data_IF_259873251623
#
_entry.id   IF_259873251623
#
_cell.length_a   1.000
_cell.length_b   1.000
_cell.length_c   1.000
_cell.angle_alpha   90.00
_cell.angle_beta   90.00
_cell.angle_gamma   90.00
#
_symmetry.space_group_name_H-M   'P 1'
#
loop_
_entity.id
_entity.type
_entity.pdbx_description
1 polymer ?
#
# COMPACT_ATOMS: atom_id res chain seq x y z
N UNK A 1 -36.63 -18.55 17.62
CA UNK A 1 -35.41 -19.35 18.21
C UNK A 1 -34.73 -19.88 17.12
N UNK A 2 -33.54 -19.63 17.52
CA UNK A 2 -32.68 -19.87 15.99
C UNK A 2 -32.14 -21.12 15.51
N UNK A 3 -32.90 -21.43 14.90
CA UNK A 3 -32.95 -22.76 13.56
C UNK A 3 -31.24 -22.93 13.52
N UNK A 4 -30.30 -23.02 14.30
CA UNK A 4 -29.28 -24.02 14.05
C UNK A 4 -29.31 -24.95 13.84
N UNK A 5 -28.87 -25.33 12.47
CA UNK A 5 -28.89 -26.84 11.85
C UNK A 5 -28.27 -27.69 13.02
N UNK A 6 -28.28 -29.02 12.39
CA UNK A 6 -28.01 -30.08 13.39
C UNK A 6 -26.29 -30.26 13.39
N UNK A 7 -25.76 -30.04 12.01
CA UNK A 7 -24.28 -29.72 11.83
C UNK A 7 -23.15 -28.73 12.73
N UNK A 8 -24.33 -27.80 12.88
CA UNK A 8 -24.00 -26.05 14.02
C UNK A 8 -23.50 -27.20 15.66
N UNK A 9 -24.44 -27.70 16.04
CA UNK A 9 -25.08 -28.69 17.30
C UNK A 9 -23.74 -29.30 17.21
N UNK A 10 -23.37 -30.29 16.30
CA UNK A 10 -22.21 -31.14 16.82
C UNK A 10 -20.84 -30.26 16.75
N UNK A 11 -20.81 -29.52 15.78
CA UNK A 11 -19.71 -28.98 16.33
C UNK A 11 -19.19 -28.07 17.71
N UNK A 12 -20.50 -27.57 18.13
CA UNK A 12 -20.39 -27.05 19.07
C UNK A 12 -19.93 -27.99 20.51
N UNK A 13 -20.42 -29.26 20.44
CA UNK A 13 -20.56 -30.69 21.45
C UNK A 13 -19.44 -31.40 21.28
N UNK A 14 -18.59 -30.70 20.25
CA UNK A 14 -17.28 -31.97 19.88
C UNK A 14 -16.19 -31.57 20.68
N UNK A 15 -15.14 -32.44 21.28
CA UNK A 15 -14.61 -32.31 21.88
C UNK A 15 -13.32 -31.99 21.45
N UNK A 16 -12.90 -31.68 20.37
CA UNK A 16 -11.77 -31.67 19.76
C UNK A 16 -11.06 -30.27 18.99
N UNK A 17 -11.46 -29.50 20.38
CA UNK A 17 -10.96 -28.45 19.93
C UNK A 17 -12.22 -27.09 19.25
N UNK A 18 -12.73 -27.39 18.35
CA UNK A 18 -13.49 -26.84 17.60
C UNK A 18 -14.95 -26.53 18.52
N UNK A 19 -14.99 -26.11 19.83
CA UNK A 19 -16.06 -25.61 21.12
C UNK A 19 -15.88 -24.12 20.80
N UNK A 20 -14.96 -23.64 20.85
CA UNK A 20 -14.79 -22.37 20.68
C UNK A 20 -14.64 -21.40 19.38
N UNK A 21 -14.96 -22.16 18.39
CA UNK A 21 -15.09 -21.30 16.97
C UNK A 21 -16.56 -21.69 16.92
N UNK A 22 -17.27 -22.58 16.64
CA UNK A 22 -18.49 -22.82 17.07
C UNK A 22 -19.44 -21.90 18.15
N UNK A 23 -18.27 -21.31 19.63
CA UNK A 23 -19.00 -20.74 20.41
C UNK A 23 -18.97 -18.96 19.72
N UNK A 24 -18.30 -18.73 19.27
CA UNK A 24 -17.75 -17.41 18.08
C UNK A 24 -18.86 -17.55 17.29
N UNK A 25 -18.91 -18.03 16.60
CA UNK A 25 -19.93 -18.17 15.40
C UNK A 25 -21.53 -17.65 16.10
N UNK A 26 -21.83 -18.64 17.47
CA UNK A 26 -23.57 -18.38 18.09
C UNK A 26 -23.26 -16.95 18.61
N UNK A 27 -22.02 -16.37 18.95
CA UNK A 27 -22.16 -15.24 19.48
C UNK A 27 -21.87 -13.64 18.35
N UNK A 28 -21.74 -14.52 17.10
CA UNK A 28 -22.14 -13.45 16.01
C UNK A 28 -23.77 -13.35 15.28
N UNK A 29 -24.05 -14.48 15.66
CA UNK A 29 -25.83 -14.98 15.52
C UNK A 29 -26.62 -13.70 16.54
N UNK A 30 -26.09 -13.58 17.38
CA UNK A 30 -26.77 -12.46 18.49
C UNK A 30 -26.57 -11.06 18.38
N UNK A 31 -25.61 -11.03 17.27
CA UNK A 31 -24.67 -9.35 17.26
C UNK A 31 -25.44 -8.82 15.84
N UNK A 32 -26.93 -8.64 15.50
CA UNK A 32 -27.86 -8.21 14.52
C UNK A 32 -27.23 -7.04 14.10
N UNK A 33 -26.86 -5.75 14.76
CA UNK A 33 -26.21 -4.70 14.69
C UNK A 33 -24.86 -4.32 14.59
N UNK A 34 -23.90 -5.42 14.68
CA UNK A 34 -22.40 -5.62 14.23
C UNK A 34 -22.32 -4.64 12.95
N UNK A 35 -21.21 -4.10 12.90
CA UNK A 35 -20.71 -2.92 12.35
C UNK A 35 -19.17 -3.10 11.64
N UNK A 36 -18.65 -3.55 12.25
CA UNK A 36 -17.32 -4.09 12.31
C UNK A 36 -17.09 -5.19 13.11
N UNK A 37 -15.85 -5.81 12.25
CA UNK A 37 -15.77 -7.48 12.84
C UNK A 37 -14.23 -7.59 12.65
N UNK A 38 -13.16 -7.72 13.86
CA UNK A 38 -12.00 -8.19 13.74
C UNK A 38 -12.01 -9.40 14.38
N UNK A 39 -10.98 -9.98 13.47
CA UNK A 39 -10.81 -11.40 13.58
C UNK A 39 -8.99 -11.65 13.67
N UNK A 40 -8.51 -11.89 14.77
CA UNK A 40 -6.86 -11.98 14.85
C UNK A 40 -6.89 -13.41 14.92
N UNK A 41 -6.25 -14.19 14.31
CA UNK A 41 -5.94 -15.62 14.32
C UNK A 41 -4.50 -15.87 14.15
N UNK A 42 -4.32 -16.99 14.95
CA UNK A 42 -3.00 -17.72 15.48
C UNK A 42 -2.48 -18.66 14.46
N UNK A 43 -3.41 -19.27 13.71
CA UNK A 43 -3.09 -20.65 12.83
C UNK A 43 -3.26 -20.65 11.65
N UNK A 44 -3.12 -21.14 10.60
CA UNK A 44 -2.65 -21.44 8.87
C UNK A 44 -3.91 -21.60 8.50
N UNK A 45 -5.01 -21.68 9.42
CA UNK A 45 -6.44 -22.06 8.67
C UNK A 45 -7.60 -20.87 9.20
N UNK A 46 -8.23 -20.73 8.07
CA UNK A 46 -9.56 -19.84 8.42
C UNK A 46 -10.71 -20.64 9.09
N UNK A 47 -11.04 -20.64 10.09
CA UNK A 47 -12.16 -21.78 10.35
C UNK A 47 -13.62 -21.52 9.58
N UNK A 48 -13.80 -22.33 8.99
CA UNK A 48 -14.68 -22.25 7.81
C UNK A 48 -16.41 -21.75 8.25
N UNK A 49 -16.51 -22.40 10.03
CA UNK A 49 -17.66 -22.08 10.39
C UNK A 49 -17.82 -20.74 11.07
N UNK A 50 -16.31 -20.12 10.73
CA UNK A 50 -16.85 -18.51 10.84
C UNK A 50 -17.53 -17.77 9.24
N UNK A 51 -17.41 -18.51 8.29
CA UNK A 51 -17.74 -18.18 6.96
C UNK A 51 -19.35 -17.81 6.83
N UNK A 52 -19.71 -16.74 6.03
CA UNK A 52 -21.25 -16.55 5.56
C UNK A 52 -21.63 -17.45 4.93
N UNK A 53 -22.79 -17.73 4.79
CA UNK A 53 -23.42 -18.74 3.57
C UNK A 53 -23.33 -18.21 2.70
N UNK A 54 -23.45 -18.96 1.06
CA UNK A 54 -23.46 -20.90 1.44
C UNK A 54 -22.49 -21.52 1.72
N UNK A 55 -20.87 -20.56 2.11
CA UNK A 55 -19.98 -21.62 2.15
C UNK A 55 -19.73 -21.78 3.56
N UNK A 56 -20.24 -21.30 4.39
CA UNK A 56 -19.82 -21.46 5.91
C UNK A 56 -21.29 -21.78 6.77
N UNK A 57 -21.35 -21.43 8.21
CA UNK A 57 -21.93 -21.24 8.84
C UNK A 57 -23.05 -20.62 9.21
N UNK A 58 -22.36 -18.90 9.04
CA UNK A 58 -22.97 -17.89 9.31
C UNK A 58 -24.15 -17.45 8.60
N UNK A 59 -25.45 -17.13 8.61
CA UNK A 59 -26.50 -17.03 8.23
C UNK A 59 -26.29 -14.83 7.63
N UNK A 60 -26.24 -15.53 6.49
CA UNK A 60 -25.83 -13.55 5.81
C UNK A 60 -26.48 -12.75 6.11
N UNK A 61 -27.98 -13.20 6.66
CA UNK A 61 -29.30 -11.94 7.08
C UNK A 61 -28.66 -11.09 8.59
N UNK A 62 -27.73 -11.97 9.40
CA UNK A 62 -27.27 -11.33 10.52
C UNK A 62 -25.93 -10.55 10.99
N UNK A 63 -25.76 -10.31 9.44
CA UNK A 63 -24.01 -9.69 8.96
C UNK A 63 -24.76 -8.46 8.27
N UNK A 64 -26.16 -8.25 7.70
CA UNK A 64 -26.71 -7.19 7.32
C UNK A 64 -26.18 -5.92 7.61
N UNK A 65 -25.54 -5.04 8.53
CA UNK A 65 -25.37 -4.33 8.87
C UNK A 65 -23.35 -4.31 8.82
N UNK A 66 -23.04 -5.60 8.21
CA UNK A 66 -21.47 -5.83 8.81
C UNK A 66 -20.64 -4.85 7.52
N UNK A 67 -20.50 -3.64 7.95
CA UNK A 67 -19.05 -2.62 6.45
C UNK A 67 -18.13 -2.63 6.48
N UNK A 68 -17.17 -3.20 7.90
CA UNK A 68 -15.92 -3.56 8.05
C UNK A 68 -15.31 -4.61 8.46
N UNK A 69 -14.74 -5.36 7.63
CA UNK A 69 -14.12 -7.04 8.00
C UNK A 69 -12.44 -6.68 8.13
N UNK A 70 -12.10 -6.83 9.13
CA UNK A 70 -10.67 -6.74 9.47
C UNK A 70 -10.11 -8.31 9.58
N UNK A 71 -8.96 -8.80 9.24
CA UNK A 71 -8.28 -10.23 9.34
C UNK A 71 -6.79 -9.92 9.78
N UNK A 72 -6.13 -10.24 10.81
CA UNK A 72 -4.65 -10.06 11.18
C UNK A 72 -4.10 -11.77 11.79
N UNK A 73 -3.46 -12.08 10.73
CA UNK A 73 -2.54 -13.46 11.29
C UNK A 73 -1.25 -12.31 12.37
N UNK A 74 -1.16 -13.05 13.50
CA UNK A 74 -0.25 -13.12 14.50
C UNK A 74 0.68 -13.99 14.56
N UNK A 75 0.45 -14.69 13.90
CA UNK A 75 1.28 -16.56 13.87
C UNK A 75 3.00 -16.35 13.54
N UNK A 76 3.99 -16.29 13.60
CA UNK A 76 5.49 -16.22 12.75
C UNK A 76 5.24 -17.11 11.51
N UNK A 77 4.48 -17.73 11.00
CA UNK A 77 4.57 -18.46 10.02
C UNK A 77 4.81 -17.71 8.89
N UNK A 78 6.20 -18.14 7.86
CA UNK A 78 6.46 -18.14 6.96
C UNK A 78 5.92 -18.30 6.05
N UNK A 79 4.56 -19.24 6.13
CA UNK A 79 4.03 -19.75 5.26
C UNK A 79 2.71 -18.77 5.21
N UNK A 80 2.09 -18.32 3.97
CA UNK A 80 1.04 -17.57 3.66
C UNK A 80 -0.33 -18.54 3.85
N UNK A 81 -1.09 -18.09 4.58
CA UNK A 81 -2.27 -18.72 4.83
C UNK A 81 -3.05 -18.50 3.81
N UNK A 82 -3.41 -19.38 3.30
CA UNK A 82 -4.68 -18.95 2.45
C UNK A 82 -6.17 -18.89 2.70
N UNK A 83 -6.67 -17.96 2.55
CA UNK A 83 -8.23 -17.26 3.45
C UNK A 83 -8.98 -17.52 1.75
N UNK A 84 -10.33 -18.00 1.89
CA UNK A 84 -11.19 -18.14 0.85
C UNK A 84 -12.14 -16.58 2.04
N UNK A 85 -11.76 -15.24 1.47
CA UNK A 85 -12.26 -14.26 1.57
C UNK A 85 -13.45 -13.99 0.89
N UNK A 86 -13.80 -14.19 -0.63
CA UNK A 86 -14.60 -14.25 -1.42
C UNK A 86 -16.41 -14.36 -0.20
N UNK A 87 -16.59 -15.44 0.63
CA UNK A 87 -17.74 -15.19 1.10
C UNK A 87 -17.93 -13.87 1.80
N UNK A 88 -17.15 -13.78 2.33
CA UNK A 88 -16.94 -12.38 3.38
C UNK A 88 -17.18 -11.06 2.62
N UNK A 89 -16.54 -10.90 1.06
CA UNK A 89 -16.58 -9.27 0.18
C UNK A 89 -18.12 -10.03 -0.39
N UNK A 90 -18.31 -10.50 -0.45
CA UNK A 90 -19.54 -10.70 -1.39
C UNK A 90 -20.85 -10.47 -0.59
N UNK A 91 -20.59 -10.01 0.58
CA UNK A 91 -22.07 -9.40 1.44
C UNK A 91 -22.18 -8.11 0.83
N UNK A 92 -23.16 -7.72 1.03
CA UNK A 92 -23.59 -6.62 0.50
C UNK A 92 -23.39 -5.27 1.27
N UNK A 93 -23.50 -5.86 2.19
CA UNK A 93 -23.06 -4.54 3.47
C UNK A 93 -21.50 -3.98 3.51
N UNK A 94 -20.26 -4.83 3.31
CA UNK A 94 -19.25 -5.04 3.31
C UNK A 94 -19.21 -3.55 2.20
N UNK A 95 -18.36 -2.91 3.19
CA UNK A 95 -17.25 -1.31 2.43
C UNK A 95 -16.01 -1.55 2.51
N UNK A 96 -15.81 -1.87 3.61
CA UNK A 96 -14.15 -1.85 3.79
C UNK A 96 -13.65 -3.18 4.26
N UNK A 97 -12.56 -3.72 3.38
CA UNK A 97 -11.58 -4.41 3.57
C UNK A 97 -10.50 -4.63 3.98
N UNK A 98 -10.09 -4.90 5.19
CA UNK A 98 -8.34 -4.99 5.91
C UNK A 98 -8.00 -6.09 6.49
N UNK A 99 -6.28 -6.44 5.44
CA UNK A 99 -6.01 -7.71 6.12
C UNK A 99 -4.52 -7.32 6.19
N UNK A 100 -3.82 -7.98 7.34
CA UNK A 100 -2.22 -8.14 8.13
C UNK A 100 -1.69 -9.21 8.00
N UNK A 101 -0.66 -9.81 7.34
CA UNK A 101 -0.24 -10.96 7.34
C UNK A 101 -0.61 -12.17 6.45
N UNK A 102 -0.85 -11.31 5.40
CA UNK A 102 -2.64 -12.27 4.25
C UNK A 102 -2.45 -12.74 3.32
N UNK A 103 -2.51 -14.13 2.86
CA UNK A 103 -2.23 -13.47 1.00
C UNK A 103 -3.51 -14.47 0.90
N UNK A 104 -4.37 -13.67 -0.40
CA UNK A 104 -5.18 -14.13 -1.17
C UNK A 104 -4.64 -14.77 -2.90
N UNK A 105 -4.80 -16.03 -2.86
CA UNK A 105 -4.20 -17.03 -4.02
C UNK A 105 -5.13 -17.00 -5.19
N UNK A 106 -6.57 -17.66 -4.30
CA UNK A 106 -7.42 -18.32 -5.07
C UNK A 106 -8.22 -17.36 -6.44
N UNK A 107 -8.75 -17.75 -7.19
CA UNK A 107 -10.05 -17.04 -8.20
C UNK A 107 -11.26 -16.96 -6.92
N UNK A 108 -11.03 -15.56 -6.88
CA UNK A 108 -12.06 -14.84 -6.02
C UNK A 108 -13.53 -14.52 -6.97
N UNK A 109 -14.21 -15.73 -7.18
CA UNK A 109 -15.31 -15.48 -7.68
C UNK A 109 -16.53 -14.32 -6.79
N UNK A 110 -16.09 -12.95 -7.29
CA UNK A 110 -16.89 -12.32 -7.03
C UNK A 110 -17.88 -11.78 -7.79
N UNK A 111 -19.71 -11.30 -7.34
CA UNK A 111 -20.17 -10.60 -8.18
C UNK A 111 -19.81 -9.17 -7.28
N UNK A 112 -21.06 -8.26 -8.10
CA UNK A 112 -20.49 -6.90 -7.92
C UNK A 112 -20.44 -6.58 -6.51
N UNK A 113 -19.40 -6.14 -5.77
CA UNK A 113 -19.44 -5.73 -4.22
C UNK A 113 -19.13 -3.87 -4.37
N UNK A 114 -19.86 -3.86 -2.89
CA UNK A 114 -20.03 -2.46 -2.43
C UNK A 114 -18.81 -1.78 -2.14
N UNK A 115 -17.83 -2.54 -2.15
CA UNK A 115 -16.65 -2.38 -1.51
C UNK A 115 -16.11 -1.16 -2.23
N UNK A 116 -15.67 0.13 -1.04
CA UNK A 116 -14.70 1.19 -1.21
C UNK A 116 -13.78 1.38 -0.61
N UNK A 117 -13.23 0.22 -0.24
CA UNK A 117 -11.72 0.10 0.67
C UNK A 117 -11.02 -1.18 0.65
N UNK A 118 -10.04 -1.24 0.13
CA UNK A 118 -9.31 -2.43 0.14
C UNK A 118 -7.92 -2.27 0.81
N UNK A 119 -7.30 -2.60 1.66
CA UNK A 119 -5.78 -2.46 2.36
C UNK A 119 -5.62 -3.95 2.44
N UNK A 120 -4.40 -4.34 1.85
CA UNK A 120 -3.82 -6.02 2.69
C UNK A 120 -2.51 -5.45 2.40
N UNK A 121 -1.74 -5.38 3.84
CA UNK A 121 -0.90 -6.22 4.11
C UNK A 121 -0.23 -7.68 3.80
N UNK A 122 0.51 -7.93 3.06
CA UNK A 122 0.27 -9.23 2.79
C UNK A 122 1.03 -9.64 0.78
N UNK A 123 0.02 -10.63 0.44
CA UNK A 123 0.28 -10.99 -1.16
C UNK A 123 -1.20 -11.44 -1.38
N UNK A 124 -0.95 -11.18 -3.11
CA UNK A 124 -2.07 -11.26 -3.44
C UNK A 124 -1.95 -11.73 -5.16
N UNK A 125 -2.38 -12.65 -5.51
CA UNK A 125 -2.21 -13.52 -7.11
C UNK A 125 -2.63 -12.46 -7.73
N UNK A 126 -2.22 -12.32 -8.77
CA UNK A 126 -2.20 -11.38 -10.26
C UNK A 126 -4.08 -11.60 -10.29
N UNK A 127 -4.51 -12.87 -10.51
CA UNK A 127 -5.99 -13.92 -10.67
C UNK A 127 -7.21 -12.91 -9.64
N UNK A 128 -6.22 -13.26 -8.44
CA UNK A 128 -6.96 -12.43 -7.30
C UNK A 128 -7.39 -11.06 -7.46
N UNK A 129 -6.20 -10.27 -7.96
CA UNK A 129 -6.79 -8.84 -8.05
C UNK A 129 -7.58 -8.29 -8.93
N UNK A 130 -7.71 -9.19 -9.82
CA UNK A 130 -7.99 -9.15 -11.22
C UNK A 130 -9.52 -8.96 -11.02
N UNK A 131 -9.84 -10.14 -10.42
CA UNK A 131 -11.19 -10.39 -9.83
C UNK A 131 -11.56 -9.67 -8.75
N UNK A 132 -10.60 -8.70 -7.58
CA UNK A 132 -11.43 -7.68 -7.12
C UNK A 132 -11.76 -6.49 -7.42
N UNK A 133 -10.88 -6.33 -8.66
CA UNK A 133 -10.81 -4.94 -9.38
C UNK A 133 -11.90 -5.04 -10.02
N UNK A 134 -11.91 -5.68 -10.73
CA UNK A 134 -13.40 -5.72 -11.55
C UNK A 134 -14.96 -5.77 -10.98
N UNK A 135 -14.59 -5.97 -9.62
CA UNK A 135 -15.79 -6.34 -8.89
C UNK A 135 -16.23 -4.93 -8.21
N UNK A 136 -15.02 -4.23 -8.32
CA UNK A 136 -14.92 -2.94 -7.01
C UNK A 136 -15.18 -1.81 -8.28
N UNK A 137 -16.56 -1.33 -8.61
CA UNK A 137 -16.30 -0.41 -9.45
C UNK A 137 -16.41 1.00 -9.08
N UNK A 138 -17.11 1.32 -7.68
CA UNK A 138 -16.85 1.73 -6.55
C UNK A 138 -16.00 2.69 -5.26
N UNK A 139 -14.52 1.70 -6.03
CA UNK A 139 -13.28 1.64 -5.22
C UNK A 139 -12.84 3.11 -5.56
N UNK A 140 -13.01 3.76 -3.63
CA UNK A 140 -11.88 4.99 -3.21
C UNK A 140 -10.57 4.55 -3.15
N UNK A 141 -10.39 3.68 -1.68
CA UNK A 141 -9.08 3.29 -1.63
C UNK A 141 -8.68 2.26 -1.77
N UNK A 142 -6.93 2.38 -2.25
CA UNK A 142 -6.48 0.84 -2.68
C UNK A 142 -5.30 1.04 -1.71
N UNK A 143 -5.07 0.40 -0.96
CA UNK A 143 -3.45 -0.25 -0.25
C UNK A 143 -3.16 -1.55 -0.16
N UNK A 144 -1.87 -1.56 -0.92
CA UNK A 144 -1.75 -3.34 -1.27
C UNK A 144 -0.23 -2.73 -0.58
N UNK A 145 0.78 -3.11 0.12
CA UNK A 145 1.58 -3.47 1.01
C UNK A 145 2.41 -5.14 0.59
N UNK A 146 3.43 -5.52 0.32
CA UNK A 146 4.12 -6.63 0.20
C UNK A 146 5.45 -6.67 0.66
N UNK A 147 6.01 -8.00 1.35
CA UNK A 147 7.21 -8.15 1.33
C UNK A 147 7.69 -8.90 0.86
N UNK A 148 8.39 -9.44 -0.67
CA UNK A 148 9.02 -10.01 -1.46
C UNK A 148 9.83 -11.33 -0.45
N UNK A 149 10.57 -10.59 0.46
CA UNK A 149 11.40 -11.51 1.19
C UNK A 149 10.38 -12.56 2.53
N UNK A 150 9.06 -11.84 2.85
CA UNK A 150 8.74 -13.03 3.46
C UNK A 150 7.47 -13.69 3.00
N UNK A 151 7.12 -13.29 1.74
CA UNK A 151 5.83 -13.61 0.98
C UNK A 151 6.63 -14.43 -0.52
N UNK A 152 6.77 -15.33 -1.07
CA UNK A 152 7.18 -16.10 -2.17
C UNK A 152 6.64 -16.67 -3.18
N UNK A 153 5.04 -16.36 -3.03
CA UNK A 153 4.05 -17.09 -3.76
C UNK A 153 4.70 -16.44 -5.47
N UNK A 154 4.96 -17.61 -6.42
CA UNK A 154 5.40 -17.21 -8.12
C UNK A 154 3.74 -16.41 -8.86
N UNK A 155 2.75 -16.40 -8.14
CA UNK A 155 2.06 -15.36 -9.09
C UNK A 155 1.62 -14.18 -8.38
N UNK A 156 2.37 -13.77 -7.39
CA UNK A 156 2.41 -12.66 -7.04
C UNK A 156 2.17 -11.18 -7.68
N UNK A 157 1.05 -10.48 -7.56
CA UNK A 157 0.93 -9.28 -8.30
C UNK A 157 2.24 -8.64 -8.13
N UNK A 158 2.34 -8.00 -9.61
CA UNK A 158 3.65 -6.80 -9.51
C UNK A 158 2.88 -5.50 -9.56
N UNK A 159 3.98 -4.51 -8.97
CA UNK A 159 3.25 -3.27 -9.30
C UNK A 159 2.90 -2.29 -10.23
N UNK A 160 2.68 -2.93 -11.23
CA UNK A 160 2.73 -2.57 -12.81
C UNK A 160 1.47 -3.53 -13.24
N UNK A 161 1.23 -4.34 -12.72
CA UNK A 161 -0.05 -5.18 -12.39
C UNK A 161 -1.45 -4.40 -12.06
N UNK A 162 -0.52 -4.14 -10.29
CA UNK A 162 -2.04 -3.49 -9.91
C UNK A 162 -2.03 -2.08 -10.48
N UNK A 163 -1.25 -1.29 -10.41
CA UNK A 163 -1.95 0.08 -11.36
C UNK A 163 -2.18 0.21 -12.69
N UNK A 164 -2.11 -0.79 -13.60
CA UNK A 164 -2.74 -1.17 -14.83
C UNK A 164 -4.30 -1.52 -14.00
N UNK A 165 -4.29 -2.78 -13.77
CA UNK A 165 -5.71 -2.78 -12.97
C UNK A 165 -6.71 -1.76 -12.12
N UNK A 166 -5.84 -1.04 -11.57
CA UNK A 166 -6.46 -0.16 -10.84
C UNK A 166 -6.58 1.35 -11.72
N UNK A 167 -5.93 1.37 -12.88
CA UNK A 167 -6.11 2.37 -14.32
C UNK A 167 -7.51 2.12 -15.00
N UNK A 168 -7.53 0.87 -14.96
CA UNK A 168 -8.33 0.41 -16.42
C UNK A 168 -10.62 0.34 -15.07
N UNK A 169 -9.83 -0.30 -13.81
CA UNK A 169 -11.62 -0.59 -13.40
C UNK A 169 -12.11 0.48 -12.16
N UNK A 170 -10.52 1.02 -11.81
CA UNK A 170 -10.75 2.12 -10.46
C UNK A 170 -10.48 3.76 -10.87
N UNK A 171 -10.06 3.88 -12.39
CA UNK A 171 -9.04 5.52 -12.65
C UNK A 171 -10.47 6.54 -12.20
N UNK A 172 -12.09 6.27 -12.24
CA UNK A 172 -12.64 7.44 -12.02
C UNK A 172 -13.12 7.60 -10.82
N UNK A 173 -12.94 6.56 -9.89
CA UNK A 173 -13.39 6.41 -8.31
C UNK A 173 -12.40 6.74 -7.25
N UNK A 174 -10.99 6.43 -7.88
CA UNK A 174 -10.04 6.18 -6.50
C UNK A 174 -9.26 7.42 -6.15
N UNK A 175 -9.55 8.00 -4.99
CA UNK A 175 -9.04 9.13 -4.32
C UNK A 175 -7.66 8.61 -3.39
N UNK A 176 -7.29 7.64 -3.31
CA UNK A 176 -6.38 7.16 -2.34
C UNK A 176 -5.81 6.01 -2.95
N UNK A 177 -4.66 5.84 -2.91
CA UNK A 177 -3.71 5.29 -3.26
C UNK A 177 -2.28 4.63 -2.47
N UNK A 178 -1.69 3.65 -2.29
CA UNK A 178 -0.73 3.66 -1.54
C UNK A 178 -0.27 2.43 -1.31
N UNK A 179 0.72 1.91 -2.30
CA UNK A 179 1.63 0.76 -3.00
C UNK A 179 2.89 0.64 -2.34
N UNK A 180 3.47 -0.03 -1.79
CA UNK A 180 4.78 -0.56 -1.14
C UNK A 180 5.26 -2.23 -1.11
N UNK A 181 6.48 -2.09 -1.62
CA UNK A 181 7.44 -3.19 -1.83
C UNK A 181 8.66 -3.15 -0.76
N UNK A 182 8.64 -3.82 -0.02
CA UNK A 182 9.74 -3.75 0.93
C UNK A 182 10.64 -5.32 0.87
N UNK A 183 11.45 -5.20 -0.03
CA UNK A 183 12.59 -5.86 -0.58
C UNK A 183 13.72 -5.78 0.35
N UNK A 184 13.82 -6.82 1.51
CA UNK A 184 15.06 -6.56 2.49
C UNK A 184 16.29 -7.09 1.77
N UNK A 185 16.56 -8.00 0.75
CA UNK A 185 17.87 -8.59 0.15
C UNK A 185 18.28 -8.70 -0.89
N UNK A 186 17.61 -7.74 -2.05
CA UNK A 186 17.91 -7.37 -3.68
C UNK A 186 18.44 -5.93 -3.80
N UNK A 187 19.63 -5.59 -3.08
CA UNK A 187 19.99 -4.39 -3.37
C UNK A 187 20.90 -4.49 -4.46
N UNK A 188 20.85 -5.09 -5.81
CA UNK A 188 21.37 -4.52 -6.91
C UNK A 188 20.34 -3.85 -7.75
N UNK A 189 20.82 -2.88 -8.01
CA UNK A 189 19.93 -1.89 -9.40
C UNK A 189 19.49 -3.00 -10.41
N UNK A 190 19.62 -3.87 -10.43
CA UNK A 190 19.61 -4.97 -11.72
C UNK A 190 19.03 -6.45 -11.40
N UNK A 191 18.88 -6.64 -10.11
CA UNK A 191 17.97 -8.15 -9.33
C UNK A 191 16.23 -8.07 -9.42
N UNK A 192 15.85 -6.96 -9.35
CA UNK A 192 13.99 -7.27 -9.44
C UNK A 192 13.54 -6.51 -10.41
N UNK A 193 13.82 -5.59 -11.48
CA UNK A 193 13.42 -4.98 -12.08
C UNK A 193 14.38 -4.85 -13.53
N UNK A 194 13.92 -5.67 -14.68
CA UNK A 194 14.18 -5.75 -15.94
C UNK A 194 13.92 -4.44 -16.30
N UNK A 195 14.84 -3.47 -16.77
CA UNK A 195 14.70 -1.92 -17.44
C UNK A 195 13.50 -2.12 -18.69
N UNK A 196 13.30 -3.73 -19.08
CA UNK A 196 12.72 -3.24 -20.32
C UNK A 196 11.08 -3.87 -19.45
N UNK A 197 11.46 -4.32 -18.78
CA UNK A 197 9.40 -4.49 -18.37
C UNK A 197 9.51 -2.86 -17.39
N UNK A 198 10.01 -2.22 -16.33
CA UNK A 198 9.79 -1.32 -15.79
C UNK A 198 9.80 0.07 -16.69
N UNK A 199 9.81 -0.27 -18.10
CA UNK A 199 9.08 1.29 -19.06
C UNK A 199 9.03 0.60 -20.20
N UNK A 200 8.03 -0.25 -20.34
CA UNK A 200 7.33 -1.15 -21.57
C UNK A 200 5.89 -0.71 -21.46
N UNK A 201 5.17 -0.11 -19.80
CA UNK A 201 4.41 0.36 -19.31
C UNK A 201 3.93 2.13 -19.07
N UNK A 202 3.05 2.51 -19.34
CA UNK A 202 2.83 3.98 -19.58
C UNK A 202 2.43 4.06 -17.84
N UNK A 203 3.32 4.90 -16.93
CA UNK A 203 3.01 4.88 -15.42
C UNK A 203 2.54 5.99 -14.88
N UNK A 204 1.54 6.65 -16.12
CA UNK A 204 0.76 8.05 -15.87
C UNK A 204 0.03 7.88 -15.01
N UNK A 205 0.00 8.49 -13.62
CA UNK A 205 -1.14 8.72 -12.86
C UNK A 205 -2.14 9.59 -13.49
N UNK A 206 -2.22 10.19 -14.23
CA UNK A 206 -3.15 11.00 -14.94
C UNK A 206 -4.11 10.62 -14.94
N UNK A 207 -4.24 9.87 -15.43
CA UNK A 207 -5.32 8.43 -15.40
C UNK A 207 -6.73 9.02 -14.46
N UNK A 208 -6.12 9.09 -13.60
CA UNK A 208 -6.83 9.01 -12.09
C UNK A 208 -7.46 10.44 -11.20
N UNK A 209 -8.75 10.55 -12.01
CA UNK A 209 -9.40 11.73 -12.02
C UNK A 209 -9.72 12.46 -10.51
N UNK A 210 -9.97 11.64 -9.40
CA UNK A 210 -10.51 12.01 -7.99
C UNK A 210 -9.07 11.61 -7.12
N UNK A 211 -7.97 11.23 -7.71
CA UNK A 211 -6.74 10.98 -6.83
C UNK A 211 -6.19 12.17 -6.01
N UNK A 212 -6.42 12.35 -4.56
CA UNK A 212 -6.01 13.26 -3.58
C UNK A 212 -4.93 12.66 -3.03
N UNK A 213 -4.66 11.19 -2.63
CA UNK A 213 -3.61 10.85 -1.78
C UNK A 213 -2.64 9.91 -2.57
N UNK A 214 -1.55 10.03 -2.31
CA UNK A 214 -0.51 8.93 -3.19
C UNK A 214 0.59 8.37 -2.17
N UNK A 215 0.83 7.54 -1.99
CA UNK A 215 1.54 6.77 -0.82
C UNK A 215 2.59 5.50 -2.04
N UNK A 216 3.50 6.03 -2.21
CA UNK A 216 3.90 4.90 -3.28
C UNK A 216 5.60 4.93 -2.98
N UNK A 217 6.30 3.36 -4.01
CA UNK A 217 7.33 3.72 -3.93
C UNK A 217 7.61 4.09 -5.10
N UNK A 218 8.73 5.33 -5.27
CA UNK A 218 9.32 6.35 -6.14
C UNK A 218 9.52 4.97 -7.64
N UNK A 219 10.26 4.16 -7.48
CA UNK A 219 10.32 3.72 -8.64
C UNK A 219 9.36 3.12 -9.55
N UNK A 220 8.26 3.11 -9.16
CA UNK A 220 7.22 2.41 -9.69
C UNK A 220 6.67 3.19 -10.59
N UNK A 221 7.15 4.51 -10.62
CA UNK A 221 5.99 5.78 -11.08
C UNK A 221 7.40 6.46 -12.39
N UNK A 222 8.31 6.24 -11.97
CA UNK A 222 9.64 6.95 -12.46
C UNK A 222 11.00 5.95 -12.71
N UNK A 223 10.63 5.28 -12.76
CA UNK A 223 11.99 4.21 -12.68
C UNK A 223 13.19 4.13 -11.42
N UNK A 224 14.64 2.97 -11.55
CA UNK A 224 15.37 3.98 -10.86
C UNK A 224 16.56 4.35 -11.02
N UNK A 225 17.17 5.09 -10.11
CA UNK A 225 18.68 5.19 -10.78
C UNK A 225 19.49 5.00 -11.85
N UNK A 226 19.84 3.79 -11.87
CA UNK A 226 19.95 3.03 -12.82
C UNK A 226 19.68 2.97 -14.14
N UNK A 227 18.12 2.80 -14.65
CA UNK A 227 17.49 3.81 -15.63
C UNK A 227 17.89 4.96 -16.14
N UNK A 228 17.76 5.84 -15.35
CA UNK A 228 17.78 7.61 -15.20
C UNK A 228 19.52 7.39 -16.36
N UNK A 229 20.70 6.37 -15.42
CA UNK A 229 22.02 6.42 -16.03
C UNK A 229 22.15 5.93 -17.01
N UNK A 230 21.60 5.15 -17.64
CA UNK A 230 21.08 4.18 -18.68
C UNK A 230 20.67 4.88 -20.14
N UNK A 231 19.72 5.76 -19.74
CA UNK A 231 19.18 6.60 -20.56
C UNK A 231 20.53 7.96 -20.87
N UNK A 232 21.02 8.64 -19.90
CA UNK A 232 22.08 9.31 -20.11
C UNK A 232 23.57 9.07 -20.41
N UNK A 233 23.86 7.47 -20.31
CA UNK A 233 25.04 6.73 -21.12
C UNK A 233 24.40 7.23 -22.57
N UNK A 234 23.49 6.65 -23.05
CA UNK A 234 22.80 6.37 -24.60
C UNK A 234 22.36 4.52 -24.81
N UNK A 235 22.76 4.07 -23.40
CA UNK A 235 22.45 2.63 -23.58
C UNK A 235 21.08 2.53 -23.87
N UNK A 236 20.23 3.58 -23.22
CA UNK A 236 18.89 2.93 -23.15
C UNK A 236 17.96 4.42 -24.27
N UNK A 237 17.32 3.94 -25.35
CA UNK A 237 16.39 5.08 -25.66
C UNK A 237 15.28 5.16 -25.18
N UNK A 238 14.98 4.97 -23.77
CA UNK A 238 13.49 5.11 -23.83
C UNK A 238 13.70 6.10 -22.60
N UNK A 239 13.38 7.35 -22.37
CA UNK A 239 12.77 8.12 -21.44
C UNK A 239 12.08 7.81 -20.41
N UNK A 240 13.00 7.86 -18.89
CA UNK A 240 12.82 8.22 -17.73
C UNK A 240 11.62 9.15 -17.32
N UNK A 241 10.20 8.45 -17.00
CA UNK A 241 8.91 9.59 -16.98
C UNK A 241 9.39 10.55 -15.53
N UNK A 242 9.17 11.52 -15.52
CA UNK A 242 9.02 12.95 -15.29
C UNK A 242 8.19 12.90 -13.79
N UNK A 243 8.24 13.11 -12.48
CA UNK A 243 7.49 13.36 -11.81
C UNK A 243 6.47 14.11 -12.27
N UNK A 244 6.87 15.54 -12.62
CA UNK A 244 5.67 16.20 -13.06
C UNK A 244 4.35 15.99 -14.37
N UNK A 245 5.51 14.90 -15.41
CA UNK A 245 4.88 14.18 -16.30
C UNK A 245 3.64 12.87 -15.49
N UNK A 246 3.86 12.20 -14.39
CA UNK A 246 2.99 11.34 -13.75
C UNK A 246 1.60 11.69 -12.79
N UNK A 247 2.35 12.74 -12.31
CA UNK A 247 1.43 12.97 -11.19
C UNK A 247 -0.14 13.74 -11.86
N UNK A 248 -1.45 13.16 -11.20
CA UNK A 248 -2.33 13.74 -11.47
C UNK A 248 -2.66 14.94 -10.88
N UNK A 249 -3.36 16.05 -11.60
CA UNK A 249 -3.78 17.77 -11.37
C UNK A 249 -4.26 17.66 -9.92
N UNK A 250 -4.89 16.71 -9.72
CA UNK A 250 -5.82 16.80 -8.28
C UNK A 250 -5.35 16.51 -7.22
N UNK A 251 -4.01 15.56 -7.37
CA UNK A 251 -3.27 15.47 -6.03
C UNK A 251 -2.92 16.45 -4.96
N UNK A 252 -3.28 16.41 -3.15
CA UNK A 252 -3.34 16.78 -2.20
C UNK A 252 -1.90 16.54 -1.24
N UNK A 253 -2.03 15.05 -1.49
CA UNK A 253 -0.67 14.69 -0.96
C UNK A 253 -0.07 13.70 -1.34
N UNK A 254 1.37 14.10 -1.38
CA UNK A 254 2.41 13.04 -1.73
C UNK A 254 3.33 12.80 -1.30
N UNK A 255 3.37 10.94 -0.97
CA UNK A 255 4.84 10.70 0.24
C UNK A 255 5.24 10.17 -0.76
N UNK A 256 6.22 9.87 -1.32
CA UNK A 256 7.26 9.08 -2.27
C UNK A 256 8.39 8.36 -1.01
N UNK A 257 8.74 7.21 -1.68
CA UNK A 257 9.52 6.32 -0.85
C UNK A 257 10.75 5.72 -1.46
N UNK A 258 11.31 5.15 -1.17
CA UNK A 258 12.36 3.83 -2.04
C UNK A 258 13.41 5.31 -2.86
N UNK A 259 13.22 6.63 -2.51
CA UNK A 259 14.19 7.69 -2.87
C UNK A 259 15.68 7.91 -3.34
N UNK A 260 15.69 7.57 -4.83
CA UNK A 260 16.95 7.94 -5.50
C UNK A 260 17.44 8.64 -5.68
N UNK A 261 18.34 9.32 -6.31
CA UNK A 261 18.91 10.59 -7.11
C UNK A 261 18.36 11.14 -7.59
N UNK A 262 17.74 10.44 -8.66
CA UNK A 262 16.53 11.05 -10.02
C UNK A 262 15.38 11.49 -9.59
N UNK A 263 14.89 10.63 -8.11
CA UNK A 263 14.00 11.60 -7.28
C UNK A 263 13.64 12.62 -7.07
N UNK A 264 15.19 12.88 -5.93
CA UNK A 264 15.58 13.83 -5.33
C UNK A 264 15.47 15.27 -6.23
N UNK A 265 16.43 14.58 -7.53
CA UNK A 265 16.28 15.79 -8.57
C UNK A 265 14.57 15.98 -8.78
N UNK A 266 14.13 15.59 -9.07
CA UNK A 266 12.41 15.73 -9.47
C UNK A 266 12.02 16.28 -8.42
N UNK A 267 12.02 15.98 -7.18
CA UNK A 267 11.38 16.93 -6.19
C UNK A 267 11.93 18.31 -6.14
N UNK A 268 13.31 18.66 -6.35
CA UNK A 268 13.58 20.16 -6.75
C UNK A 268 13.00 20.60 -8.20
N UNK A 269 12.43 20.12 -8.74
CA UNK A 269 11.85 20.38 -9.84
C UNK A 269 11.03 20.52 -9.80
N UNK A 270 10.17 19.65 -8.99
CA UNK A 270 8.29 19.74 -8.23
C UNK A 270 8.38 21.70 -7.33
N UNK A 271 9.27 21.69 -6.65
CA UNK A 271 9.49 22.65 -6.11
C UNK A 271 9.62 24.32 -6.57
N UNK A 272 10.56 23.98 -7.82
CA UNK A 272 11.08 24.73 -8.21
C UNK A 272 9.42 25.38 -9.80
N UNK A 273 8.80 24.28 -10.06
CA UNK A 273 7.99 24.48 -11.11
C UNK A 273 6.70 24.98 -10.15
N UNK A 274 6.23 24.36 -9.02
CA UNK A 274 5.16 25.49 -8.36
C UNK A 274 5.36 26.83 -7.88
N UNK A 275 6.67 27.27 -7.90
CA UNK A 275 7.43 28.51 -7.63
C UNK A 275 7.03 29.34 -9.06
N UNK A 276 7.09 28.86 -10.29
CA UNK A 276 6.91 29.56 -11.22
C UNK A 276 5.31 29.35 -11.82
N UNK A 277 4.69 28.47 -11.29
CA UNK A 277 3.31 28.13 -11.93
C UNK A 277 2.63 26.93 -11.13
N UNK A 278 1.39 27.03 -10.67
CA UNK A 278 0.88 26.50 -10.05
C UNK A 278 0.44 25.09 -10.73
N UNK A 279 1.66 23.85 -11.06
CA UNK A 279 0.95 22.90 -11.75
C UNK A 279 0.33 21.70 -11.02
N UNK A 280 0.62 22.23 -9.78
CA UNK A 280 -0.53 21.06 -8.92
C UNK A 280 -1.62 21.99 -7.58
N UNK A 281 -2.43 22.59 -8.22
CA UNK A 281 -3.13 24.03 -7.39
C UNK A 281 -3.57 23.32 -5.94
N UNK A 282 -4.05 22.22 -5.31
CA UNK A 282 -4.27 21.38 -4.26
C UNK A 282 -3.45 21.34 -3.45
N UNK A 283 -2.18 20.61 -3.92
CA UNK A 283 -0.55 20.20 -3.02
C UNK A 283 -0.64 20.78 -2.10
N UNK A 284 -0.54 20.04 -1.10
CA UNK A 284 -0.49 20.53 0.25
C UNK A 284 0.57 19.86 1.37
N UNK A 285 0.41 18.45 0.63
CA UNK A 285 1.75 17.83 1.80
C UNK A 285 2.56 16.95 0.73
N UNK A 286 3.93 17.14 1.24
CA UNK A 286 4.88 16.03 0.07
C UNK A 286 5.92 15.78 1.38
N UNK A 287 6.22 14.40 1.24
CA UNK A 287 6.84 13.60 2.13
C UNK A 287 8.03 12.48 1.16
N UNK A 288 9.21 12.64 1.52
CA UNK A 288 10.01 11.68 1.25
C UNK A 288 10.84 10.92 2.61
N UNK A 289 10.54 9.70 2.15
CA UNK A 289 10.61 8.89 2.81
C UNK A 289 11.57 7.39 2.55
N UNK A 290 12.72 7.37 3.47
CA UNK A 290 13.29 5.91 2.87
C UNK A 290 14.55 6.30 1.41
N UNK A 291 15.95 6.54 1.64
CA UNK A 291 16.47 7.15 0.99
C UNK A 291 17.64 6.36 0.56
N UNK A 292 17.27 5.94 -1.21
CA UNK A 292 18.23 4.80 -2.00
C UNK A 292 19.55 5.24 -1.58
N UNK A 293 19.97 6.40 -2.03
CA UNK A 293 21.04 7.02 -1.97
C UNK A 293 21.49 8.29 -1.61
N UNK A 294 22.14 9.01 -0.86
CA UNK A 294 22.29 10.21 -0.23
C UNK A 294 23.12 11.00 -1.23
N UNK A 295 22.66 11.38 -2.30
CA UNK A 295 23.54 12.28 -2.85
C UNK A 295 23.33 13.70 -2.61
N UNK A 296 22.64 14.15 -2.13
CA UNK A 296 22.33 15.79 -1.93
C UNK A 296 22.28 16.14 -0.27
N UNK A 297 23.11 16.80 0.35
CA UNK A 297 23.27 17.46 1.27
C UNK A 297 21.79 18.00 2.17
N UNK A 298 22.00 18.05 3.65
CA UNK A 298 21.02 18.52 4.38
C UNK A 298 20.47 19.87 3.85
N UNK A 299 21.43 20.45 2.98
CA UNK A 299 21.03 22.11 2.32
C UNK A 299 20.33 22.18 1.19
N UNK A 300 19.81 20.60 0.57
CA UNK A 300 18.94 20.79 -0.82
C UNK A 300 17.87 20.66 -0.01
N UNK A 301 17.65 19.44 0.78
CA UNK A 301 16.06 19.79 1.28
C UNK A 301 15.59 20.52 2.07
N UNK A 302 17.04 21.35 3.02
CA UNK A 302 16.21 22.68 3.82
C UNK A 302 15.77 24.00 1.87
N UNK A 303 16.52 23.94 1.08
CA UNK A 303 16.27 24.71 0.22
C UNK A 303 14.72 24.26 -0.81
N UNK A 304 14.70 22.91 -0.62
CA UNK A 304 13.28 22.14 -1.20
C UNK A 304 11.82 22.53 -0.02
N UNK A 305 12.12 22.22 1.08
CA UNK A 305 11.27 22.97 2.50
C UNK A 305 11.30 24.17 2.38
N UNK A 306 11.84 25.27 1.99
CA UNK A 306 12.14 26.75 1.79
C UNK A 306 11.36 27.02 0.58
N UNK A 307 11.13 26.57 -1.17
CA UNK A 307 10.58 26.47 -1.45
C UNK A 307 8.84 26.23 -1.64
N UNK A 308 8.84 24.93 -0.95
CA UNK A 308 7.55 24.48 -0.50
C UNK A 308 6.68 25.07 -0.16
N UNK A 309 7.43 26.08 1.41
CA UNK A 309 7.11 26.78 2.43
C UNK A 309 6.41 27.99 1.61
N UNK A 310 6.88 28.52 0.82
CA UNK A 310 6.79 29.90 -0.50
C UNK A 310 5.25 29.68 -0.75
N UNK A 311 4.95 28.19 -1.29
CA UNK A 311 3.79 27.73 -1.99
C UNK A 311 2.58 27.38 -0.85
N UNK A 312 2.75 27.48 0.51
CA UNK A 312 2.07 27.01 1.28
C UNK A 312 1.80 25.27 1.21
N UNK A 313 3.04 24.69 0.78
CA UNK A 313 3.30 23.01 1.01
C UNK A 313 4.22 22.55 2.18
N UNK A 314 3.66 22.03 3.32
CA UNK A 314 4.35 21.01 4.22
C UNK A 314 5.24 20.52 3.47
N UNK A 315 6.74 20.19 3.58
CA UNK A 315 7.61 19.00 3.18
C UNK A 315 8.40 18.49 3.77
N UNK A 316 8.17 17.59 4.54
CA UNK A 316 8.62 16.03 4.99
C UNK A 316 9.92 15.75 4.58
N UNK A 317 10.93 15.29 5.24
CA UNK A 317 11.77 14.17 4.79
C UNK A 317 12.48 13.13 5.62
N UNK A 318 12.18 12.09 5.69
CA UNK A 318 12.91 10.73 7.13
C UNK A 318 13.80 10.58 6.34
N UNK A 319 14.52 10.02 7.20
CA UNK A 319 16.29 9.43 6.53
C UNK A 319 16.25 8.17 7.39
N UNK A 320 15.31 7.72 7.79
CA UNK A 320 15.01 6.12 8.65
C UNK A 320 15.13 4.97 7.43
N UNK A 321 16.06 4.38 7.58
CA UNK A 321 16.72 3.05 6.64
C UNK A 321 15.61 1.89 7.08
N UNK A 322 14.47 2.24 6.27
CA UNK A 322 13.29 1.16 6.61
C UNK A 322 14.07 0.25 5.63
N UNK A 323 14.70 0.47 4.54
CA UNK A 323 15.62 -0.53 3.94
C UNK A 323 16.91 -0.99 4.07
N UNK A 324 17.43 -1.98 4.79
CA UNK A 324 18.94 -1.88 5.25
C UNK A 324 19.57 -2.42 3.68
N UNK A 325 20.55 -0.71 4.01
CA UNK A 325 21.31 -1.24 2.10
C UNK A 325 22.72 -2.01 2.96
N UNK A 326 22.48 -3.30 2.41
CA UNK A 326 24.12 -3.85 2.71
C UNK A 326 24.50 -4.34 0.78
N UNK A 327 25.54 -3.34 0.53
CA UNK A 327 26.22 -3.39 -0.60
C UNK A 327 27.21 -2.21 -0.48
N UNK A 328 28.72 -2.44 -0.96
CA UNK A 328 30.20 -1.77 -1.19
C UNK A 328 29.77 -0.38 -1.91
N UNK A 329 29.09 0.47 -1.41
CA UNK A 329 29.38 1.79 -1.69
C UNK A 329 29.77 2.81 -0.61
N UNK A 330 30.85 1.88 0.42
CA UNK A 330 31.66 2.47 1.44
C UNK A 330 31.84 3.85 1.10
N UNK A 331 32.47 4.28 -0.26
CA UNK A 331 33.26 5.38 -0.59
C UNK A 331 32.09 7.09 -0.12
N UNK A 332 31.20 7.00 -0.13
CA UNK A 332 30.38 8.57 0.31
C UNK A 332 28.77 8.37 0.89
N UNK A 333 28.12 6.45 1.09
CA UNK A 333 27.29 6.56 2.19
C UNK A 333 27.95 7.12 3.91
N UNK A 334 28.58 5.94 4.19
CA UNK A 334 29.05 6.13 5.41
C UNK A 334 29.40 7.71 6.08
N UNK A 335 30.46 8.66 4.64
CA UNK A 335 30.59 9.66 4.57
C UNK A 335 29.11 10.80 4.82
N UNK A 336 28.39 10.59 4.01
CA UNK A 336 27.24 11.12 4.07
C UNK A 336 26.04 11.21 5.10
N UNK A 337 26.18 10.31 6.06
CA UNK A 337 25.33 9.40 6.77
C UNK A 337 26.34 9.95 8.15
N UNK A 338 27.84 10.34 8.13
CA UNK A 338 28.46 10.80 9.43
C UNK A 338 28.72 12.38 9.42
N UNK A 339 28.41 12.61 8.25
CA UNK A 339 27.89 14.38 7.85
C UNK A 339 26.36 14.59 8.42
N UNK A 340 25.76 13.99 8.11
CA UNK A 340 24.11 13.64 8.53
C UNK A 340 24.31 13.71 10.06
N UNK A 341 24.47 12.78 10.77
CA UNK A 341 24.50 12.33 12.13
C UNK A 341 25.21 13.02 12.98
N UNK A 342 26.34 14.01 12.88
CA UNK A 342 26.98 15.02 13.06
C UNK A 342 26.01 15.87 13.65
N UNK A 343 24.86 16.47 12.72
CA UNK A 343 24.26 17.25 13.09
C UNK A 343 23.07 16.36 13.75
N UNK A 344 22.63 15.89 14.95
CA UNK A 344 21.54 15.84 15.58
C UNK A 344 19.73 16.41 14.88
N UNK A 345 19.31 15.31 15.08
CA UNK A 345 18.08 15.42 14.89
C UNK A 345 17.52 15.44 16.45
N UNK A 346 17.53 16.68 17.29
CA UNK A 346 17.16 16.76 18.17
C UNK A 346 15.21 17.49 17.51
N UNK A 347 14.77 16.25 18.00
CA UNK A 347 13.15 16.54 18.18
C UNK A 347 13.13 17.53 18.60
N UNK A 348 12.94 18.45 18.27
CA UNK A 348 12.90 20.33 19.01
C UNK A 348 11.15 19.94 18.53
N UNK A 349 10.47 19.38 19.56
CA UNK A 349 9.04 20.06 20.39
C UNK A 349 9.64 21.66 20.37
N UNK A 350 9.05 22.07 20.05
CA UNK A 350 8.74 23.82 20.29
C UNK A 350 7.79 23.81 20.39
N UNK A 351 6.75 23.91 21.30
CA UNK A 351 5.84 25.15 22.16
C UNK A 351 5.31 25.85 21.50
N UNK A 352 4.65 26.18 20.63
CA UNK A 352 4.38 27.80 20.35
C UNK A 352 4.07 28.33 21.74
N UNK A 353 4.94 29.33 22.69
CA UNK A 353 4.70 30.07 23.34
C UNK A 353 5.80 30.90 23.50
N UNK A 354 5.80 32.11 22.54
CA UNK A 354 5.87 33.46 23.17
C UNK A 354 5.42 34.41 22.03
N UNK A 355 4.09 35.35 22.62
CA UNK A 355 3.23 36.23 22.02
C UNK A 355 4.46 37.46 21.89
N UNK A 356 4.31 38.87 21.19
CA UNK A 356 4.80 40.00 21.01
C UNK A 356 4.54 40.39 22.03
N UNK A 357 5.90 40.99 22.17
CA UNK A 357 6.01 43.00 22.48
C UNK A 357 7.17 43.51 21.49
#
# INVERSE_FOLDING_TARGET
MLDLDKPFWNGLTSRNGDSQISLTAVLLHFLPKLEELYFELWDDMFPTNLLPKPDGALLGNILTNLQKLRIEFTGRSTNMVDVWIAPWLRLPSITTFEAASFSIDYDLILDVSNLTSFDLNGAMSSSALDNILESCENLKSFRYQFEPNIYQEEDTATPDEVLEGLREHAGKSLESLNVRYYSNNEYSDNSQWDLSDALAYDFSLCCFEKLKYLEIDSPFIVGTDQHFKESHEGISSKIVPRLLEVLPPTIAELRLHACGMYIQEQIGELARARTARPVYPNLRFVEINSFKQFFFTTSFFRDARRRFRKTNVRFEYDNSEEYPFEGFYEGDFTVARNAFMSHEPTRFFFSDSDTDD
#
